data_IF_204044319273
#
_entry.id   IF_204044319273
#
_cell.length_a   1.000
_cell.length_b   1.000
_cell.length_c   1.000
_cell.angle_alpha   90.00
_cell.angle_beta   90.00
_cell.angle_gamma   90.00
#
_symmetry.space_group_name_H-M   'P 1'
#
loop_
_entity.id
_entity.type
_entity.pdbx_description
1 polymer ?
#
# COMPACT_ATOMS: atom_id res chain seq x y z
N UNK A 1 -15.40 -14.61 0.83
CA UNK A 1 -13.89 -14.75 1.08
C UNK A 1 -13.00 -16.01 0.70
N UNK A 2 -13.49 -17.12 0.65
CA UNK A 2 -12.76 -18.71 0.64
C UNK A 2 -12.85 -18.94 -1.13
N UNK A 3 -13.26 -18.36 -1.83
CA UNK A 3 -13.48 -17.96 -3.56
C UNK A 3 -12.87 -17.93 -4.29
N UNK A 4 -11.57 -17.24 -3.59
CA UNK A 4 -11.08 -15.85 -4.83
C UNK A 4 -9.40 -16.75 -5.26
N UNK A 5 -9.62 -17.09 -6.62
CA UNK A 5 -8.77 -17.61 -7.04
C UNK A 5 -6.93 -16.65 -6.59
N UNK A 6 -6.06 -17.73 -6.58
CA UNK A 6 -4.56 -16.89 -6.09
C UNK A 6 -4.28 -16.18 -7.17
N UNK A 7 -4.83 -16.31 -8.70
CA UNK A 7 -4.28 -15.42 -10.02
C UNK A 7 -5.11 -13.98 -9.57
N UNK A 8 -6.12 -14.19 -9.24
CA UNK A 8 -7.13 -12.46 -9.34
C UNK A 8 -6.29 -11.85 -7.80
N UNK A 9 -6.37 -12.90 -6.75
CA UNK A 9 -5.59 -12.00 -5.47
C UNK A 9 -3.84 -11.84 -5.76
N UNK A 10 -3.34 -12.46 -6.61
CA UNK A 10 -1.57 -11.71 -7.13
C UNK A 10 -2.20 -10.72 -7.96
N UNK A 11 -2.61 -10.71 -9.07
CA UNK A 11 -3.42 -9.32 -9.28
C UNK A 11 -3.39 -8.52 -8.73
N UNK A 12 -4.13 -8.37 -7.72
CA UNK A 12 -4.70 -7.32 -6.83
C UNK A 12 -3.57 -7.15 -5.87
N UNK A 13 -2.57 -7.85 -5.47
CA UNK A 13 -1.36 -7.82 -4.90
C UNK A 13 -0.29 -6.80 -5.43
N UNK A 14 -0.20 -7.05 -6.83
CA UNK A 14 1.07 -6.26 -7.58
C UNK A 14 0.31 -4.63 -7.96
N UNK A 15 -1.31 -4.81 -8.16
CA UNK A 15 -1.63 -3.31 -7.78
C UNK A 15 -1.71 -2.70 -6.73
N UNK A 16 -1.65 -3.42 -5.47
CA UNK A 16 -2.18 -2.78 -4.59
C UNK A 16 -0.28 -2.18 -3.66
N UNK A 17 0.76 -2.87 -4.23
CA UNK A 17 2.15 -2.70 -4.22
C UNK A 17 2.59 -1.72 -4.88
N UNK A 18 2.26 -1.42 -6.13
CA UNK A 18 2.72 -0.27 -6.74
C UNK A 18 1.99 0.99 -6.73
N UNK A 19 0.53 0.95 -6.17
CA UNK A 19 -0.36 2.13 -5.72
C UNK A 19 0.37 1.85 -3.97
N UNK A 20 1.13 1.38 -3.41
CA UNK A 20 1.37 1.29 -2.20
C UNK A 20 2.89 2.31 -2.44
N UNK A 21 3.20 2.26 -3.19
CA UNK A 21 4.43 2.87 -3.38
C UNK A 21 4.99 4.20 -4.04
N UNK A 22 3.66 4.15 -5.11
CA UNK A 22 3.14 5.33 -5.77
C UNK A 22 2.71 6.73 -4.28
N UNK A 23 2.28 6.03 -3.47
CA UNK A 23 1.56 6.75 -2.18
C UNK A 23 2.70 7.06 -1.52
N UNK A 24 3.41 6.22 -1.34
CA UNK A 24 5.29 6.52 -0.47
C UNK A 24 5.84 7.74 -1.14
N UNK A 25 5.79 7.74 -2.44
CA UNK A 25 6.45 8.59 -3.19
C UNK A 25 5.83 10.05 -3.20
N UNK A 26 4.43 9.77 -3.31
CA UNK A 26 3.91 11.30 -3.19
C UNK A 26 4.18 11.68 -1.56
N UNK A 27 4.42 11.51 -0.86
CA UNK A 27 4.48 11.68 0.80
C UNK A 27 5.49 13.16 0.27
N UNK A 28 6.69 13.04 -0.01
CA UNK A 28 7.44 14.42 -0.21
C UNK A 28 7.23 15.43 -0.74
N UNK A 29 5.84 15.21 -1.62
CA UNK A 29 5.58 16.15 -2.56
C UNK A 29 3.81 17.11 -1.76
N UNK A 30 2.96 16.09 -1.30
CA UNK A 30 1.61 16.41 -1.13
C UNK A 30 1.05 15.83 0.84
N UNK A 31 2.51 15.32 1.24
CA UNK A 31 2.67 15.27 3.15
C UNK A 31 2.70 16.54 3.81
N UNK A 32 1.82 16.99 4.70
CA UNK A 32 1.69 17.51 5.76
C UNK A 32 2.75 17.27 6.94
N UNK A 33 3.26 18.25 7.26
CA UNK A 33 3.96 17.72 8.35
C UNK A 33 3.04 18.50 9.74
N UNK A 34 3.49 17.08 10.18
CA UNK A 34 2.82 16.84 11.70
C UNK A 34 3.88 16.57 12.84
N UNK A 35 3.70 17.08 13.74
CA UNK A 35 4.90 17.43 14.88
C UNK A 35 6.50 17.23 14.21
N UNK A 36 6.80 17.96 13.36
CA UNK A 36 7.89 17.72 12.79
C UNK A 36 8.24 16.94 11.96
N UNK A 37 7.19 15.91 11.63
CA UNK A 37 7.60 14.89 10.68
C UNK A 37 6.80 14.77 9.61
N UNK A 38 6.73 14.57 8.21
CA UNK A 38 5.96 14.52 6.80
C UNK A 38 6.15 13.03 6.58
N UNK A 39 5.36 12.90 7.04
CA UNK A 39 4.63 11.22 6.94
C UNK A 39 2.72 11.10 6.56
N UNK A 40 1.73 12.09 7.02
CA UNK A 40 0.11 11.92 6.31
C UNK A 40 0.40 12.96 4.93
N UNK A 41 -0.67 12.59 4.12
CA UNK A 41 -1.22 12.71 3.24
C UNK A 41 -2.50 13.57 3.60
N UNK A 42 -2.85 14.78 3.88
CA UNK A 42 -4.10 15.21 4.36
C UNK A 42 -5.03 16.02 3.24
N UNK A 43 -6.03 14.77 2.65
CA UNK A 43 -7.02 15.36 1.70
C UNK A 43 -8.10 16.61 2.27
N UNK A 44 -8.23 17.13 3.09
CA UNK A 44 -9.05 17.74 3.38
C UNK A 44 -10.02 17.60 4.52
N UNK A 45 -11.00 16.23 4.19
CA UNK A 45 -11.87 15.66 5.01
C UNK A 45 -11.32 14.54 5.69
N UNK A 46 -10.08 13.60 5.05
CA UNK A 46 -9.26 12.58 6.11
C UNK A 46 -7.83 12.78 6.00
N UNK A 47 -7.07 12.16 6.67
CA UNK A 47 -6.05 11.65 6.35
C UNK A 47 -5.45 10.38 6.42
N UNK A 48 -3.87 10.33 5.42
CA UNK A 48 -4.25 9.18 5.01
C UNK A 48 -2.50 9.02 5.72
N UNK A 49 -2.42 7.66 6.09
CA UNK A 49 -0.38 7.55 6.09
C UNK A 49 -0.08 6.79 5.21
N UNK A 50 0.68 7.20 4.31
CA UNK A 50 0.82 5.97 2.93
C UNK A 50 1.71 4.92 4.00
N UNK A 51 2.13 4.90 4.59
CA UNK A 51 2.91 3.56 5.55
C UNK A 51 2.11 2.56 5.89
N UNK A 52 0.84 2.91 5.90
CA UNK A 52 -0.18 2.05 6.39
C UNK A 52 -0.84 0.79 5.75
N UNK A 53 -0.62 2.17 4.34
CA UNK A 53 -1.23 1.38 2.75
C UNK A 53 0.08 0.28 2.41
N UNK A 54 1.17 1.02 2.52
CA UNK A 54 2.42 0.32 2.08
C UNK A 54 2.43 -1.41 3.43
N UNK A 55 2.29 -1.32 4.31
CA UNK A 55 2.13 -2.55 4.75
C UNK A 55 1.38 -3.17 4.69
N UNK A 56 0.41 -3.22 3.83
CA UNK A 56 -0.49 -3.86 3.42
C UNK A 56 -0.30 -4.43 2.00
N UNK A 57 0.34 -3.80 1.93
CA UNK A 57 0.53 -3.91 0.39
C UNK A 57 2.05 -5.12 0.72
N UNK A 58 2.46 -4.70 1.31
CA UNK A 58 3.55 -5.96 1.48
C UNK A 58 3.37 -7.13 1.28
N UNK A 59 2.54 -6.97 2.44
CA UNK A 59 1.95 -8.53 3.08
C UNK A 59 1.10 -9.41 1.73
N UNK A 60 0.25 -8.53 0.73
CA UNK A 60 -0.12 -9.15 0.10
C UNK A 60 1.21 -9.91 -1.44
N UNK A 61 1.95 -8.79 -1.18
CA UNK A 61 3.28 -9.13 -2.41
C UNK A 61 3.95 -10.38 -2.38
N UNK A 62 4.14 -10.49 -0.69
CA UNK A 62 4.92 -11.52 -0.21
C UNK A 62 4.03 -12.50 -0.41
N UNK A 63 2.84 -12.52 0.01
CA UNK A 63 1.84 -13.77 0.08
C UNK A 63 1.77 -14.49 -1.21
N UNK A 64 1.76 -13.57 -2.09
CA UNK A 64 1.56 -13.78 -3.80
C UNK A 64 3.04 -14.25 -4.01
N UNK A 65 4.20 -13.72 -3.18
CA UNK A 65 5.51 -14.25 -4.12
C UNK A 65 6.08 -15.81 -3.25
N UNK A 66 5.58 -16.17 -2.25
CA UNK A 66 5.89 -17.10 -1.08
C UNK A 66 4.69 -18.00 -2.10
N UNK A 67 3.80 -18.01 -2.08
CA UNK A 67 3.01 -19.25 -2.68
C UNK A 67 2.47 -19.47 -4.16
N UNK A 68 3.97 -18.43 -5.20
CA UNK A 68 4.35 -19.23 -6.36
C UNK A 68 5.39 -19.90 -6.36
N UNK A 69 5.99 -20.08 -4.71
CA UNK A 69 7.25 -20.61 -5.14
C UNK A 69 7.13 -21.93 -4.88
N UNK A 70 6.45 -22.54 -4.04
CA UNK A 70 5.71 -23.58 -3.37
C UNK A 70 4.63 -24.27 -4.48
#
# INVERSE_FOLDING_TARGET
VSRIRLTELSRIAWIVYGGGIALLLAVPVFGSTINGARRWINFGFFTVQPAEVAKVAVVLALATLLSRGY
#
